data_IF_626496459344
#
_entry.id   IF_626496459344
#
_cell.length_a   1.000
_cell.length_b   1.000
_cell.length_c   1.000
_cell.angle_alpha   90.00
_cell.angle_beta   90.00
_cell.angle_gamma   90.00
#
_symmetry.space_group_name_H-M   'P 1'
#
loop_
_entity.id
_entity.type
_entity.pdbx_description
1 polymer ?
#
# COMPACT_ATOMS: atom_id res chain seq x y z
N UNK A 1 -12.76 49.32 -25.54
CA UNK A 1 -13.26 48.45 -24.08
C UNK A 1 -13.71 47.20 -24.63
N UNK A 2 -14.00 47.50 -25.73
CA UNK A 2 -14.51 45.70 -26.52
C UNK A 2 -13.35 44.77 -25.76
N UNK A 3 -12.35 44.69 -26.56
CA UNK A 3 -11.16 44.35 -26.78
C UNK A 3 -9.73 44.49 -25.46
N UNK A 4 -10.18 45.08 -24.61
CA UNK A 4 -9.45 44.34 -23.24
C UNK A 4 -10.40 43.44 -22.27
N UNK A 5 -11.82 43.68 -22.79
CA UNK A 5 -12.68 42.61 -22.34
C UNK A 5 -12.40 40.99 -22.40
N UNK A 6 -11.86 41.26 -23.65
CA UNK A 6 -11.99 39.65 -24.97
C UNK A 6 -10.60 39.25 -24.49
N UNK A 7 -9.18 40.42 -23.92
CA UNK A 7 -8.22 40.01 -23.41
C UNK A 7 -8.02 39.03 -22.25
N UNK A 8 -8.68 39.70 -21.18
CA UNK A 8 -9.46 39.49 -20.17
C UNK A 8 -10.05 38.14 -20.09
N UNK A 9 -10.71 37.92 -20.63
CA UNK A 9 -11.91 36.82 -20.76
C UNK A 9 -10.46 35.35 -21.34
N UNK A 10 -9.63 35.80 -22.47
CA UNK A 10 -8.91 34.49 -22.88
C UNK A 10 -7.92 34.58 -21.51
N UNK A 11 -7.51 35.36 -20.91
CA UNK A 11 -6.59 34.83 -19.91
C UNK A 11 -7.11 34.67 -18.64
N UNK A 12 -8.21 34.30 -18.23
CA UNK A 12 -9.31 33.38 -17.24
C UNK A 12 -9.37 32.37 -17.55
N UNK A 13 -9.96 32.63 -18.89
CA UNK A 13 -10.21 30.96 -19.32
C UNK A 13 -9.29 30.07 -19.63
N UNK A 14 -8.19 30.13 -20.08
CA UNK A 14 -6.74 29.26 -20.62
C UNK A 14 -6.45 28.82 -19.17
N UNK A 15 -6.18 29.54 -18.09
CA UNK A 15 -5.96 28.86 -16.67
C UNK A 15 -7.04 27.49 -16.59
N UNK A 16 -8.22 28.40 -16.01
CA UNK A 16 -9.52 27.46 -15.66
C UNK A 16 -9.41 26.10 -16.78
N UNK A 17 -8.99 26.30 -18.03
CA UNK A 17 -8.99 24.98 -18.82
C UNK A 17 -8.19 24.06 -18.47
N UNK A 18 -7.03 24.51 -18.51
CA UNK A 18 -5.99 24.28 -18.24
C UNK A 18 -5.44 22.86 -16.65
N UNK A 19 -6.28 24.07 -16.15
CA UNK A 19 -6.21 23.49 -14.41
C UNK A 19 -7.34 21.99 -14.76
N UNK A 20 -8.74 22.05 -15.09
CA UNK A 20 -9.40 21.23 -15.60
C UNK A 20 -9.05 19.83 -16.30
N UNK A 21 -8.19 20.52 -16.86
CA UNK A 21 -7.71 18.86 -18.08
C UNK A 21 -6.23 18.48 -17.01
N UNK A 22 -5.83 19.41 -16.51
CA UNK A 22 -4.23 18.82 -15.84
C UNK A 22 -4.94 17.79 -14.42
N UNK A 23 -5.81 18.29 -13.98
CA UNK A 23 -6.24 17.15 -12.62
C UNK A 23 -7.35 16.26 -13.26
N UNK A 24 -7.82 16.21 -14.39
CA UNK A 24 -8.35 14.72 -14.84
C UNK A 24 -7.57 14.03 -15.35
N UNK A 25 -6.44 14.22 -15.97
CA UNK A 25 -4.91 13.98 -16.44
C UNK A 25 -4.32 12.98 -15.56
N UNK A 26 -4.01 13.66 -14.23
CA UNK A 26 -3.48 13.39 -12.95
C UNK A 26 -4.45 12.36 -12.16
N UNK A 27 -5.45 12.01 -12.54
CA UNK A 27 -6.44 11.55 -12.46
C UNK A 27 -6.26 10.23 -12.80
N UNK A 28 -6.44 9.69 -14.12
CA UNK A 28 -6.18 8.78 -14.65
C UNK A 28 -5.32 8.04 -14.29
N UNK A 29 -3.86 8.66 -14.10
CA UNK A 29 -2.82 8.06 -14.28
C UNK A 29 -3.17 7.78 -12.57
N UNK A 30 -3.44 8.09 -11.81
CA UNK A 30 -3.13 7.50 -10.20
C UNK A 30 -4.70 6.49 -9.86
N UNK A 31 -5.53 6.28 -10.83
CA UNK A 31 -6.55 5.05 -10.56
C UNK A 31 -5.92 3.90 -11.23
N UNK A 32 -5.11 4.55 -12.60
CA UNK A 32 -4.60 3.13 -13.51
C UNK A 32 -3.59 2.77 -12.56
N UNK A 33 -2.90 3.59 -11.88
CA UNK A 33 -1.67 2.66 -11.00
C UNK A 33 -2.09 2.36 -9.93
N UNK A 34 -3.57 2.76 -9.41
CA UNK A 34 -3.40 2.05 -8.28
C UNK A 34 -4.78 0.19 -8.92
N UNK A 35 -4.98 0.57 -9.59
CA UNK A 35 -5.66 -0.44 -10.75
C UNK A 35 -4.25 -1.60 -10.96
N UNK A 36 -3.62 -1.05 -11.23
CA UNK A 36 -1.97 -2.22 -11.39
C UNK A 36 -1.52 -2.58 -10.16
N UNK A 37 -1.70 -2.13 -9.00
CA UNK A 37 -1.15 -2.31 -7.83
C UNK A 37 -2.00 -3.34 -7.03
N UNK A 38 -3.30 -3.16 -7.50
CA UNK A 38 -4.27 -3.74 -7.06
C UNK A 38 -3.98 -5.53 -7.85
N UNK A 39 -3.84 -5.61 -9.09
CA UNK A 39 -3.72 -6.61 -9.35
C UNK A 39 -2.56 -7.62 -9.30
N UNK A 40 -1.63 -6.47 -8.96
CA UNK A 40 -0.29 -7.37 -8.62
C UNK A 40 -0.36 -7.75 -7.51
N UNK A 41 -1.18 -7.12 -6.41
CA UNK A 41 -1.20 -7.50 -4.85
C UNK A 41 -2.00 -8.71 -4.93
N UNK A 42 -3.23 -8.77 -5.58
CA UNK A 42 -3.94 -9.98 -5.69
C UNK A 42 -3.37 -11.06 -6.54
N UNK A 43 -2.72 -10.92 -7.19
CA UNK A 43 -1.43 -12.15 -8.05
C UNK A 43 -0.27 -12.92 -7.05
N UNK A 44 0.03 -11.70 -6.08
CA UNK A 44 0.85 -12.09 -4.94
C UNK A 44 0.19 -13.49 -3.98
N UNK A 45 -0.97 -12.47 -3.30
CA UNK A 45 -1.78 -12.96 -2.28
C UNK A 45 -2.43 -14.34 -2.79
N UNK A 46 -2.95 -14.03 -4.30
CA UNK A 46 -3.47 -15.59 -4.42
C UNK A 46 -2.11 -16.85 -4.33
N UNK A 47 -0.44 -16.80 -4.59
CA UNK A 47 0.35 -17.11 -4.74
C UNK A 47 1.00 -17.88 -3.45
N UNK A 48 0.10 -17.11 -1.87
CA UNK A 48 0.30 -17.13 -0.35
C UNK A 48 -0.27 -18.44 -0.72
N UNK A 49 -0.06 -19.36 0.49
CA UNK A 49 -0.82 -20.72 1.24
C UNK A 49 -1.90 -20.02 1.99
N UNK A 50 -3.37 -20.59 2.07
CA UNK A 50 -4.16 -20.58 2.33
C UNK A 50 -4.11 -19.90 4.42
N UNK A 51 -3.60 -20.49 5.15
CA UNK A 51 -2.97 -20.14 6.32
C UNK A 51 -2.50 -18.95 6.46
N UNK A 52 -1.91 -18.22 5.25
CA UNK A 52 -1.07 -17.25 5.87
C UNK A 52 -2.15 -15.92 5.01
N UNK A 53 -3.37 -16.21 4.69
CA UNK A 53 -4.05 -15.35 4.05
C UNK A 53 -4.94 -15.03 5.45
N UNK A 54 -5.19 -13.55 5.19
CA UNK A 54 -6.42 -13.40 6.46
C UNK A 54 -7.89 -13.89 6.05
N UNK A 55 -8.56 -14.01 7.31
CA UNK A 55 -8.22 -14.26 8.69
C UNK A 55 -7.07 -15.76 9.28
N UNK A 56 -6.39 -15.36 9.97
CA UNK A 56 -5.48 -16.51 10.32
C UNK A 56 -5.82 -17.22 11.57
N UNK A 57 -5.90 -18.67 11.27
CA UNK A 57 -5.70 -19.39 12.34
C UNK A 57 -4.50 -19.89 13.10
N UNK A 58 -4.03 -19.61 14.55
CA UNK A 58 -2.80 -19.58 14.75
C UNK A 58 -2.75 -20.13 16.35
N UNK A 59 -1.53 -21.12 16.71
CA UNK A 59 -1.85 -21.12 18.16
C UNK A 59 -0.62 -20.54 18.63
N UNK A 60 -1.12 -20.12 19.61
CA UNK A 60 -0.79 -19.07 20.63
C UNK A 60 0.91 -19.47 21.42
N UNK A 61 1.90 -18.75 20.77
CA UNK A 61 3.35 -19.22 21.27
C UNK A 61 3.91 -19.39 22.78
N UNK A 62 4.80 -20.02 23.35
CA UNK A 62 5.18 -19.77 24.81
C UNK A 62 4.93 -18.10 25.07
N UNK A 63 4.67 -17.82 26.09
CA UNK A 63 4.70 -15.93 25.97
C UNK A 63 4.18 -15.32 25.92
N UNK A 64 2.56 -15.89 25.56
CA UNK A 64 1.74 -15.34 25.16
C UNK A 64 2.08 -14.31 23.37
N UNK A 65 2.22 -15.02 22.48
CA UNK A 65 3.15 -14.42 21.14
C UNK A 65 2.26 -14.75 20.02
N UNK A 66 2.09 -14.33 19.37
CA UNK A 66 1.61 -14.82 18.15
C UNK A 66 2.00 -13.99 16.88
N UNK A 67 2.90 -14.86 16.16
CA UNK A 67 3.58 -13.96 14.56
C UNK A 67 3.00 -14.02 13.59
N UNK A 68 2.62 -13.06 12.78
CA UNK A 68 1.74 -12.70 11.85
C UNK A 68 2.72 -12.71 10.72
N UNK A 69 4.21 -12.50 10.82
CA UNK A 69 5.27 -12.50 9.38
C UNK A 69 5.07 -11.09 8.97
N UNK A 70 6.06 -11.07 7.82
CA UNK A 70 6.62 -9.43 7.41
C UNK A 70 6.04 -9.53 6.54
N UNK A 71 4.65 -9.58 6.09
CA UNK A 71 3.77 -8.72 5.53
C UNK A 71 3.19 -7.58 6.57
N UNK A 72 3.72 -6.41 5.76
CA UNK A 72 3.37 -4.88 6.24
C UNK A 72 1.76 -5.23 6.82
N UNK A 73 1.09 -5.81 7.78
CA UNK A 73 -0.17 -5.50 8.49
C UNK A 73 0.03 -4.13 9.07
N UNK A 74 -1.16 -3.67 8.74
CA UNK A 74 -2.10 -2.00 9.40
C UNK A 74 -1.06 -2.08 10.78
N UNK A 75 -0.98 -1.07 11.39
CA UNK A 75 -0.34 -1.00 12.53
C UNK A 75 -1.44 -0.99 13.20
N UNK A 76 -2.91 -1.03 13.19
CA UNK A 76 -4.11 -0.83 13.62
C UNK A 76 -4.54 -2.05 14.60
N UNK A 77 -5.53 -1.84 14.98
CA UNK A 77 -5.98 -3.01 16.32
C UNK A 77 -6.36 -4.69 15.58
N UNK A 78 -5.48 -5.45 15.68
CA UNK A 78 -5.98 -6.49 15.27
C UNK A 78 -7.08 -7.04 16.43
N UNK A 79 -7.98 -7.65 15.57
CA UNK A 79 -9.41 -8.53 16.32
C UNK A 79 -8.92 -9.88 16.73
N UNK A 80 -9.06 -10.60 17.97
CA UNK A 80 -9.09 -12.06 18.09
C UNK A 80 -10.09 -12.26 18.63
N UNK A 81 -10.68 -13.74 18.35
CA UNK A 81 -11.73 -14.76 18.19
C UNK A 81 -11.02 -16.14 18.56
N UNK A 82 -12.22 -16.45 19.32
CA UNK A 82 -11.60 -18.42 19.39
C UNK A 82 -12.16 -18.69 18.30
N UNK A 83 -12.07 -19.93 17.73
CA UNK A 83 -12.96 -20.70 16.85
C UNK A 83 -13.81 -21.05 16.79
N UNK A 84 -14.86 -20.86 18.04
CA UNK A 84 -16.19 -20.74 17.94
C UNK A 84 -17.19 -20.11 17.32
N UNK A 85 -16.12 -18.39 16.97
CA UNK A 85 -16.70 -17.21 17.25
C UNK A 85 -16.75 -15.96 18.08
N UNK A 86 -16.30 -16.48 19.20
CA UNK A 86 -16.37 -15.82 20.19
C UNK A 86 -14.99 -14.50 20.39
N UNK A 87 -15.38 -13.65 20.61
CA UNK A 87 -14.33 -12.70 20.89
C UNK A 87 -13.08 -12.49 21.82
N UNK A 88 -12.58 -12.90 21.35
CA UNK A 88 -11.22 -12.68 22.80
C UNK A 88 -10.40 -11.04 23.09
N UNK A 89 -10.79 -10.19 22.06
CA UNK A 89 -10.86 -8.94 22.82
C UNK A 89 -9.99 -8.34 21.60
N UNK A 90 -9.11 -7.28 21.63
CA UNK A 90 -8.75 -6.46 20.62
C UNK A 90 -7.18 -6.36 21.12
N UNK A 91 -5.85 -6.50 20.32
CA UNK A 91 -4.82 -6.37 20.75
C UNK A 91 -3.98 -5.86 19.88
N UNK A 92 -2.62 -4.56 20.37
CA UNK A 92 -1.83 -4.39 19.37
C UNK A 92 -0.83 -5.04 18.68
N UNK A 93 -0.75 -4.79 17.01
CA UNK A 93 0.54 -4.97 16.47
C UNK A 93 1.72 -4.17 16.65
N UNK A 94 2.89 -5.12 17.14
CA UNK A 94 3.58 -4.29 17.38
C UNK A 94 5.19 -4.76 16.54
N UNK A 95 5.75 -4.55 15.30
CA UNK A 95 6.82 -5.45 14.58
C UNK A 95 6.46 -7.05 14.22
N UNK A 96 5.24 -7.07 13.96
CA UNK A 96 4.60 -7.98 13.03
C UNK A 96 3.96 -9.31 14.28
N UNK A 97 4.25 -8.45 15.26
CA UNK A 97 3.65 -9.75 16.26
C UNK A 97 2.85 -8.95 17.27
N UNK A 98 1.91 -9.99 17.81
CA UNK A 98 0.76 -9.54 18.38
C UNK A 98 0.77 -10.47 19.92
N UNK A 99 0.76 -9.41 21.16
CA UNK A 99 1.06 -9.84 22.56
C UNK A 99 -0.17 -9.84 22.99
N UNK A 100 -0.49 -11.52 23.37
CA UNK A 100 -2.15 -11.53 24.39
C UNK A 100 -1.34 -12.27 25.57
N UNK A 101 -2.35 -12.57 26.24
CA UNK A 101 -2.48 -13.19 27.85
C UNK A 101 -1.69 -14.66 27.72
N UNK A 102 -0.34 -14.48 28.69
CA UNK A 102 0.50 -15.48 28.66
C UNK A 102 -0.47 -17.22 28.90
N UNK A 103 -1.18 -16.81 29.63
CA UNK A 103 -2.37 -18.20 30.27
C UNK A 103 -3.05 -18.75 28.95
N UNK A 104 -2.96 -18.19 27.91
CA UNK A 104 -3.29 -18.37 26.64
C UNK A 104 -2.45 -19.30 25.65
N UNK A 105 -1.17 -19.70 26.05
CA UNK A 105 -0.10 -20.58 25.46
C UNK A 105 -0.95 -22.07 25.17
N UNK A 106 -0.48 -22.22 23.85
CA UNK A 106 -1.09 -23.69 23.17
C UNK A 106 -2.00 -23.71 23.14
N UNK A 107 -3.21 -22.47 23.38
CA UNK A 107 -4.48 -22.63 22.74
C UNK A 107 -4.90 -21.94 21.07
N UNK A 108 -4.87 -22.27 20.35
CA UNK A 108 -5.64 -22.01 19.10
C UNK A 108 -6.52 -20.68 19.00
N UNK A 109 -6.42 -19.79 18.18
CA UNK A 109 -7.23 -18.44 18.18
C UNK A 109 -6.90 -18.22 16.47
N UNK A 110 -8.20 -17.69 16.56
CA UNK A 110 -8.15 -16.92 14.98
C UNK A 110 -8.03 -15.58 15.47
N UNK A 111 -7.25 -14.57 14.02
CA UNK A 111 -6.57 -14.17 14.09
C UNK A 111 -7.33 -12.83 13.22
N UNK A 112 -8.04 -11.89 12.81
CA UNK A 112 -8.38 -11.03 12.17
C UNK A 112 -8.09 -9.83 11.95
N UNK A 113 -6.90 -9.09 11.06
CA UNK A 113 -6.41 -7.98 10.89
C UNK A 113 -6.61 -7.54 8.96
N UNK A 114 -6.56 -6.51 9.01
CA UNK A 114 -6.22 -5.82 7.82
C UNK A 114 -4.78 -5.85 6.99
N UNK A 115 -4.31 -6.20 6.20
CA UNK A 115 -3.01 -6.18 5.44
C UNK A 115 -3.17 -4.76 4.84
N UNK A 116 -1.76 -4.16 5.33
CA UNK A 116 -1.50 -2.77 4.42
C UNK A 116 -0.68 -2.94 3.73
N UNK A 117 -0.78 -3.77 1.81
CA UNK A 117 0.13 -3.95 1.06
C UNK A 117 0.55 -2.28 0.87
N UNK A 118 1.24 -1.52 1.10
CA UNK A 118 2.17 -0.72 0.45
C UNK A 118 2.84 -1.74 -0.54
N UNK A 119 2.37 -1.56 -2.01
CA UNK A 119 2.96 -3.09 -2.33
C UNK A 119 3.64 -2.64 -3.37
N UNK A 120 3.57 -1.35 -3.85
CA UNK A 120 4.52 -1.03 -5.21
C UNK A 120 5.42 0.13 -4.45
N UNK A 121 6.57 -0.24 -5.24
CA UNK A 121 7.56 0.97 -4.73
C UNK A 121 7.03 1.78 -6.23
N UNK A 122 6.77 2.81 -5.98
CA UNK A 122 6.88 3.66 -7.33
C UNK A 122 7.78 3.04 -8.08
N UNK A 123 8.01 2.18 -8.55
CA UNK A 123 9.13 1.76 -9.68
C UNK A 123 9.16 2.52 -10.51
N UNK A 124 10.22 3.03 -10.65
CA UNK A 124 10.74 3.72 -11.89
C UNK A 124 10.62 5.29 -11.80
N UNK A 125 10.23 5.98 -10.84
CA UNK A 125 9.78 7.11 -11.00
C UNK A 125 11.20 8.40 -11.16
N UNK A 126 10.93 8.64 -12.26
CA UNK A 126 11.99 9.69 -12.85
C UNK A 126 12.00 10.87 -12.75
N UNK A 127 12.97 11.89 -12.02
CA UNK A 127 12.99 12.92 -11.80
C UNK A 127 14.20 13.86 -12.98
N UNK A 128 14.21 14.87 -12.95
CA UNK A 128 15.75 15.52 -13.15
C UNK A 128 15.83 16.32 -11.60
N UNK A 129 16.80 15.85 -10.99
CA UNK A 129 17.49 16.70 -9.78
C UNK A 129 17.73 17.90 -9.86
N UNK A 130 17.24 18.79 -9.09
CA UNK A 130 17.11 20.24 -9.25
C UNK A 130 18.66 20.54 -8.68
N UNK A 131 18.68 21.87 -9.02
CA UNK A 131 20.50 22.47 -8.77
C UNK A 131 20.54 22.32 -7.44
N UNK A 132 20.15 22.25 -6.78
CA UNK A 132 20.25 21.77 -5.13
C UNK A 132 20.55 20.55 -4.90
N UNK A 133 20.34 20.12 -5.79
CA UNK A 133 20.26 18.25 -5.15
C UNK A 133 19.20 17.99 -5.22
N UNK A 134 17.86 18.47 -5.21
CA UNK A 134 16.84 17.91 -4.58
C UNK A 134 16.04 17.32 -5.66
N UNK A 135 14.86 16.28 -5.58
CA UNK A 135 13.65 15.64 -6.21
C UNK A 135 12.38 15.30 -5.38
N UNK A 136 11.46 16.13 -5.56
CA UNK A 136 10.18 15.79 -4.58
C UNK A 136 9.60 14.62 -5.43
N UNK A 137 9.28 13.81 -4.68
CA UNK A 137 8.54 12.64 -5.11
C UNK A 137 6.95 12.83 -4.88
N UNK A 138 6.60 11.96 -5.93
CA UNK A 138 5.31 12.41 -6.14
C UNK A 138 4.22 11.07 -5.23
N UNK A 139 4.63 10.37 -4.60
CA UNK A 139 3.88 9.66 -3.36
C UNK A 139 3.71 9.35 -2.17
N UNK A 140 4.18 10.97 -1.54
CA UNK A 140 4.19 11.01 -0.26
C UNK A 140 3.22 10.71 0.54
N UNK A 141 3.30 10.68 2.09
CA UNK A 141 4.69 10.72 2.58
C UNK A 141 5.32 9.30 2.29
N UNK A 142 6.90 9.43 1.99
CA UNK A 142 7.45 8.10 1.50
C UNK A 142 7.98 7.54 2.50
N UNK A 143 7.48 6.24 2.77
CA UNK A 143 8.37 5.29 3.64
C UNK A 143 9.51 4.81 4.01
N UNK A 144 10.38 4.47 2.41
CA UNK A 144 10.78 3.48 2.31
C UNK A 144 11.66 3.96 1.12
N UNK A 145 12.92 4.36 0.80
CA UNK A 145 13.68 4.31 -0.17
C UNK A 145 13.96 2.56 -0.83
N UNK A 146 13.81 2.35 -1.84
CA UNK A 146 14.32 0.79 -1.90
C UNK A 146 15.68 1.46 -2.87
N UNK A 147 15.41 1.87 -4.01
CA UNK A 147 16.88 2.09 -4.61
C UNK A 147 17.04 3.61 -5.08
N UNK A 148 17.34 4.38 -5.38
CA UNK A 148 17.63 5.06 -6.06
C UNK A 148 19.16 4.70 -7.60
N UNK A 149 18.48 5.01 -8.74
CA UNK A 149 19.17 5.02 -10.07
C UNK A 149 19.62 6.18 -10.48
N UNK A 150 20.91 6.67 -11.07
CA UNK A 150 21.18 7.82 -12.02
C UNK A 150 21.27 7.53 -13.22
N UNK A 151 20.64 7.98 -14.46
CA UNK A 151 21.08 7.89 -16.14
C UNK A 151 22.11 8.58 -16.34
N UNK A 152 23.03 7.61 -16.63
CA UNK A 152 23.91 8.09 -17.73
C UNK A 152 23.92 7.55 -19.05
N UNK A 153 23.10 8.24 -19.65
CA UNK A 153 22.82 7.75 -21.35
C UNK A 153 21.94 6.89 -20.89
N UNK A 154 22.57 5.35 -21.57
CA UNK A 154 21.96 4.12 -21.81
C UNK A 154 21.99 2.84 -20.33
N UNK A 155 22.68 4.05 -19.34
CA UNK A 155 23.25 2.94 -18.17
C UNK A 155 22.54 3.78 -16.63
N UNK A 156 22.33 3.07 -15.92
CA UNK A 156 21.62 2.79 -14.47
C UNK A 156 22.40 2.78 -13.44
N UNK A 157 23.27 3.55 -12.79
CA UNK A 157 23.98 3.62 -11.93
C UNK A 157 23.57 4.11 -10.14
N UNK A 158 23.54 2.66 -9.73
CA UNK A 158 23.33 2.85 -8.43
C UNK A 158 23.85 3.86 -7.27
N UNK A 159 23.02 4.95 -7.04
CA UNK A 159 23.54 6.22 -5.68
C UNK A 159 22.51 5.46 -4.37
N UNK A 160 23.81 5.26 -3.81
CA UNK A 160 23.54 4.79 -2.42
C UNK A 160 23.86 5.77 -1.33
N UNK A 161 24.30 7.29 -2.00
CA UNK A 161 23.91 8.07 -0.67
C UNK A 161 23.22 9.19 -1.43
N UNK A 162 22.15 9.37 0.01
CA UNK A 162 21.25 10.03 -0.29
C UNK A 162 20.69 10.12 1.24
N UNK A 163 19.38 11.16 1.51
CA UNK A 163 18.60 11.47 2.54
C UNK A 163 17.48 11.75 2.17
N UNK A 164 16.71 11.06 2.71
CA UNK A 164 14.93 11.42 2.79
C UNK A 164 14.37 12.44 3.69
N UNK A 165 13.87 13.21 3.38
CA UNK A 165 13.23 14.05 4.47
C UNK A 165 11.38 14.05 3.88
N UNK A 166 10.48 13.44 4.38
CA UNK A 166 9.18 13.48 3.79
C UNK A 166 8.83 12.69 2.24
N UNK A 167 8.63 14.02 1.67
CA UNK A 167 8.59 13.13 0.20
C UNK A 167 9.84 13.86 -0.78
N UNK A 168 11.01 14.57 0.09
CA UNK A 168 12.07 15.54 -0.79
C UNK A 168 13.44 14.56 -0.14
N UNK A 169 14.12 13.76 -1.69
CA UNK A 169 14.67 12.81 -1.54
C UNK A 169 16.20 14.05 -1.85
N UNK A 170 17.23 13.71 -1.07
CA UNK A 170 18.33 15.29 -1.39
C UNK A 170 19.71 13.97 -1.82
N UNK A 171 20.31 14.28 -3.13
CA UNK A 171 21.15 13.85 -3.75
C UNK A 171 22.18 14.51 -3.24
N UNK A 172 23.49 13.36 -3.70
CA UNK A 172 24.76 14.76 -3.93
C UNK A 172 24.72 15.34 -4.50
N UNK A 173 25.04 16.99 -4.67
CA UNK A 173 25.19 17.94 -5.44
C UNK A 173 25.89 17.77 -7.15
N UNK A 174 26.57 16.65 -7.44
CA UNK A 174 27.13 16.13 -9.09
C UNK A 174 26.29 15.29 -9.23
N UNK A 175 24.85 15.44 -8.89
CA UNK A 175 23.74 14.81 -9.66
C UNK A 175 22.70 15.88 -9.61
N UNK A 176 23.24 17.24 -9.58
CA UNK A 176 22.17 18.44 -9.97
C UNK A 176 22.00 18.35 -11.92
N UNK A 177 21.01 18.67 -12.00
CA UNK A 177 20.46 18.64 -13.47
C UNK A 177 20.64 17.27 -13.87
N UNK A 178 20.85 16.07 -13.52
CA UNK A 178 21.02 14.69 -14.05
C UNK A 178 19.66 14.22 -13.90
N UNK A 179 18.98 13.10 -14.77
CA UNK A 179 17.99 12.08 -14.38
C UNK A 179 18.14 11.36 -13.38
N UNK A 180 17.56 11.05 -12.64
CA UNK A 180 17.28 9.66 -11.71
C UNK A 180 16.64 8.69 -11.57
N UNK A 181 15.73 8.12 -11.31
CA UNK A 181 14.99 7.20 -11.02
C UNK A 181 15.32 6.38 -9.71
N UNK A 182 13.72 6.76 -8.74
CA UNK A 182 13.76 6.48 -7.40
C UNK A 182 12.56 5.42 -7.39
N UNK A 183 12.95 4.21 -6.82
CA UNK A 183 11.85 3.02 -6.75
C UNK A 183 11.53 3.34 -4.46
N UNK A 184 10.61 3.94 -4.52
CA UNK A 184 10.00 3.97 -3.16
C UNK A 184 8.69 3.51 -2.51
N UNK A 185 8.57 3.36 -1.33
CA UNK A 185 7.19 2.99 -0.69
C UNK A 185 6.92 4.21 -0.33
N UNK A 186 5.76 4.28 -1.10
CA UNK A 186 4.93 6.09 -0.50
C UNK A 186 3.83 5.48 0.47
N UNK A 187 2.55 6.39 0.77
CA UNK A 187 1.49 6.31 1.41
C UNK A 187 -0.20 6.84 0.59
N UNK A 188 0.28 7.25 -0.29
CA UNK A 188 -0.85 8.02 -1.07
C UNK A 188 -1.55 6.96 -2.40
N UNK A 189 -0.89 5.96 -2.54
CA UNK A 189 -1.92 4.79 -3.13
C UNK A 189 -1.21 3.42 -1.54
N UNK A 190 -2.57 2.90 -1.57
CA UNK A 190 -2.67 1.92 -0.40
C UNK A 190 -3.52 0.91 -0.50
N UNK A 191 -3.16 -0.16 -0.68
CA UNK A 191 -3.94 -1.32 -0.54
C UNK A 191 -4.19 -2.03 0.48
N UNK A 192 -5.31 -1.88 1.01
CA UNK A 192 -5.81 -2.93 1.95
C UNK A 192 -6.49 -4.32 1.65
N UNK A 193 -6.11 -5.33 2.42
CA UNK A 193 -6.76 -6.72 2.54
C UNK A 193 -7.40 -6.94 3.64
N UNK A 194 -8.39 -7.45 3.07
CA UNK A 194 -9.42 -7.94 4.37
C UNK A 194 -9.81 -9.58 3.71
N UNK A 195 -10.14 -10.39 4.95
CA UNK A 195 -10.33 -11.83 5.09
C UNK A 195 -11.85 -11.94 5.09
N UNK A 196 -12.53 -13.22 4.76
CA UNK A 196 -13.64 -14.00 5.75
C UNK A 196 -13.70 -15.23 5.41
N UNK A 197 -13.96 -16.40 6.16
CA UNK A 197 -14.34 -17.39 6.28
C UNK A 197 -15.21 -17.76 5.70
N UNK A 198 -15.56 -18.05 4.93
CA UNK A 198 -17.37 -19.03 4.18
C UNK A 198 -17.84 -20.65 4.71
N UNK A 199 -18.71 -21.15 4.34
CA UNK A 199 -18.78 -21.87 4.82
C UNK A 199 -19.20 -23.00 3.42
N UNK A 200 -19.86 -24.04 3.44
CA UNK A 200 -19.94 -24.66 2.68
C UNK A 200 -20.80 -23.77 1.24
N UNK A 201 -22.00 -23.05 1.65
CA UNK A 201 -22.77 -22.64 0.46
C UNK A 201 -21.94 -21.03 0.30
N UNK A 202 -20.49 -20.98 0.39
CA UNK A 202 -19.78 -19.22 -0.01
C UNK A 202 -20.75 -18.73 1.05
N UNK A 203 -21.22 -19.14 2.33
CA UNK A 203 -21.37 -17.57 3.04
C UNK A 203 -20.75 -17.22 3.78
N UNK A 204 -20.60 -15.83 4.17
CA UNK A 204 -19.46 -15.67 5.22
C UNK A 204 -19.98 -16.10 6.70
N UNK A 205 -18.91 -16.44 7.46
CA UNK A 205 -19.10 -17.14 8.77
C UNK A 205 -18.00 -16.67 9.94
N UNK A 206 -18.18 -17.04 11.02
CA UNK A 206 -16.82 -16.52 11.78
C UNK A 206 -15.79 -17.55 11.87
N UNK A 207 -16.41 -19.13 12.02
CA UNK A 207 -15.79 -20.04 12.47
C UNK A 207 -14.80 -20.17 11.43
N UNK A 208 -13.74 -20.99 11.30
CA UNK A 208 -12.78 -21.17 10.33
C UNK A 208 -13.34 -22.29 9.62
N UNK A 209 -13.40 -22.45 8.28
CA UNK A 209 -14.32 -22.93 7.22
C UNK A 209 -12.44 -23.56 5.96
N UNK A 210 -13.29 -23.97 4.97
CA UNK A 210 -12.34 -24.56 4.21
C UNK A 210 -11.87 -23.17 3.01
N UNK A 211 -12.89 -22.26 3.21
CA UNK A 211 -12.97 -21.38 2.02
C UNK A 211 -12.87 -19.65 2.69
N UNK A 212 -11.91 -18.81 1.81
CA UNK A 212 -12.04 -17.30 2.29
C UNK A 212 -12.39 -16.51 0.89
N UNK A 213 -12.83 -15.95 1.25
CA UNK A 213 -13.20 -14.74 0.21
C UNK A 213 -12.17 -13.75 0.99
N UNK A 214 -11.11 -13.09 -0.08
CA UNK A 214 -10.41 -12.05 0.21
C UNK A 214 -10.57 -11.17 -0.58
N UNK A 215 -11.03 -10.08 0.18
CA UNK A 215 -11.05 -8.76 -0.60
C UNK A 215 -9.71 -7.66 -0.60
N UNK A 216 -9.46 -6.81 -1.63
CA UNK A 216 -8.54 -6.17 -2.07
C UNK A 216 -9.16 -4.75 -2.07
N UNK A 217 -8.94 -4.22 -1.46
CA UNK A 217 -9.05 -2.53 -1.81
C UNK A 217 -8.08 -1.59 -1.27
N UNK A 218 -8.05 -0.50 -2.74
CA UNK A 218 -7.18 0.16 -2.84
C UNK A 218 -7.62 2.05 -3.59
N UNK A 219 -6.90 3.00 -1.95
CA UNK A 219 -6.96 3.95 -2.29
C UNK A 219 -6.13 4.85 -2.59
N UNK A 220 -6.55 6.19 -3.49
CA UNK A 220 -5.26 7.14 -4.20
C UNK A 220 -5.57 8.35 -3.97
N UNK A 221 -6.37 8.73 -2.70
CA UNK A 221 -6.58 10.17 -2.27
C UNK A 221 -7.51 10.35 -2.63
N UNK A 222 -8.77 9.99 -2.70
CA UNK A 222 -10.17 11.02 -3.11
C UNK A 222 -11.28 10.47 -3.72
N UNK A 223 -10.98 9.19 -4.08
CA UNK A 223 -12.20 8.49 -5.33
C UNK A 223 -12.74 7.34 -4.91
N UNK A 224 -13.59 6.38 -5.15
CA UNK A 224 -14.14 4.92 -4.93
C UNK A 224 -13.25 4.33 -5.11
N UNK A 225 -12.84 3.48 -4.27
CA UNK A 225 -11.32 2.85 -4.29
C UNK A 225 -11.58 1.69 -5.50
N UNK A 226 -10.17 1.56 -6.03
CA UNK A 226 -10.19 -0.13 -6.57
C UNK A 226 -10.24 -1.16 -6.03
N UNK A 227 -11.37 -1.69 -6.11
CA UNK A 227 -12.00 -3.21 -5.34
C UNK A 227 -11.73 -4.38 -6.20
N UNK A 228 -11.11 -5.47 -5.81
CA UNK A 228 -11.08 -6.50 -6.16
C UNK A 228 -11.42 -7.47 -5.21
N UNK A 229 -11.29 -9.15 -5.73
CA UNK A 229 -11.41 -10.06 -4.72
C UNK A 229 -11.14 -11.26 -5.06
N UNK A 230 -10.71 -12.31 -4.76
CA UNK A 230 -10.86 -13.68 -5.29
C UNK A 230 -11.01 -14.92 -4.00
N UNK A 231 -11.43 -16.28 -4.60
CA UNK A 231 -11.81 -17.07 -3.21
C UNK A 231 -10.67 -17.82 -3.54
N UNK A 232 -9.89 -18.17 -2.11
CA UNK A 232 -9.09 -19.23 -1.55
C UNK A 232 -9.90 -20.61 -0.96
N UNK A 233 -9.43 -21.71 -1.61
CA UNK A 233 -9.66 -22.89 -0.95
C UNK A 233 -8.26 -23.23 -0.15
N UNK A 234 -8.70 -23.92 1.46
CA UNK A 234 -7.75 -24.64 1.84
C UNK A 234 -7.17 -25.86 0.61
N UNK A 235 -5.53 -26.28 1.16
CA UNK A 235 -5.27 -27.28 0.59
C UNK A 235 -5.85 -28.71 0.87
#
# INVERSE_FOLDING_TARGET
MMIVIAILAILLAVPILVHDTSGNLTRELFYREASETTEQAKERLQGLPFEQLPPRTMTIQPGGVLNLGGLSVDQDRVQLRWPDGTSAGQAELKDGKVRVAPEWTGRTIVVDYRLLMSFLPAQGEAHTVDESGQVILSHGPVKKIQAVWLAEGEKLNRVTEFRLEGNRLHLPSKTAGRVVTVDYFGESIRTEVEGRFLDNNLVPQLEPGEYKSIRLTTDYGGRTPVSQGFLKVAP
#
